data_IF_125973657662
#
_entry.id   IF_125973657662
#
_cell.length_a   1.000
_cell.length_b   1.000
_cell.length_c   1.000
_cell.angle_alpha   90.00
_cell.angle_beta   90.00
_cell.angle_gamma   90.00
#
_symmetry.space_group_name_H-M   'P 1'
#
loop_
_entity.id
_entity.type
_entity.pdbx_description
1 polymer ?
#
# COMPACT_ATOMS: atom_id res chain seq x y z
N UNK A 1 52.03 -31.96 -19.53
CA UNK A 1 51.83 -31.03 -18.56
C UNK A 1 50.42 -30.70 -19.13
N UNK A 2 49.50 -31.84 -18.33
CA UNK A 2 48.08 -31.94 -18.67
C UNK A 2 47.29 -30.81 -17.67
N UNK A 3 46.41 -29.80 -18.14
CA UNK A 3 45.72 -28.70 -17.85
C UNK A 3 44.51 -29.64 -17.32
N UNK A 4 44.31 -29.83 -15.74
CA UNK A 4 42.93 -30.33 -15.65
C UNK A 4 42.34 -29.37 -15.37
N UNK A 5 41.33 -29.15 -16.16
CA UNK A 5 40.13 -27.62 -16.03
C UNK A 5 39.39 -28.46 -15.02
N UNK A 6 39.47 -28.28 -14.14
CA UNK A 6 38.56 -28.29 -12.94
C UNK A 6 37.34 -27.27 -13.10
N UNK A 7 36.19 -28.23 -13.95
CA UNK A 7 34.87 -28.13 -14.20
C UNK A 7 34.58 -27.41 -12.79
N UNK A 8 34.16 -25.75 -12.44
CA UNK A 8 33.49 -25.53 -11.20
C UNK A 8 32.41 -25.87 -11.51
N UNK A 9 31.56 -26.83 -11.08
CA UNK A 9 29.93 -27.02 -10.74
C UNK A 9 29.58 -25.27 -10.10
N UNK A 10 28.74 -24.81 -10.45
CA UNK A 10 27.87 -23.86 -10.48
C UNK A 10 27.05 -24.06 -9.49
N UNK A 11 27.64 -24.42 -8.00
CA UNK A 11 26.52 -24.51 -6.74
C UNK A 11 25.24 -23.83 -7.22
N UNK A 12 23.74 -23.97 -7.12
CA UNK A 12 23.10 -22.96 -7.36
C UNK A 12 22.55 -22.31 -5.57
N UNK A 13 22.26 -21.41 -5.40
CA UNK A 13 22.05 -20.98 -3.92
C UNK A 13 20.87 -21.61 -3.51
N UNK A 14 21.37 -22.19 -1.84
CA UNK A 14 20.06 -23.24 -2.11
C UNK A 14 18.97 -21.45 -1.47
N UNK A 15 17.60 -22.10 -1.58
CA UNK A 15 16.69 -20.94 -1.55
C UNK A 15 16.15 -21.98 -0.19
N UNK A 16 15.76 -21.30 1.03
CA UNK A 16 14.83 -22.43 1.89
C UNK A 16 13.24 -22.74 1.16
N UNK A 17 13.31 -24.06 1.28
CA UNK A 17 12.00 -24.52 0.41
C UNK A 17 10.65 -23.76 1.17
N UNK A 18 11.25 -23.54 2.52
CA UNK A 18 9.53 -22.60 2.70
C UNK A 18 9.50 -21.42 1.87
N UNK A 19 10.20 -20.43 1.47
CA UNK A 19 9.72 -19.52 0.62
C UNK A 19 9.45 -20.17 -0.41
N UNK A 20 9.88 -21.14 -0.98
CA UNK A 20 9.60 -21.13 -2.37
C UNK A 20 8.54 -22.47 -2.30
N UNK A 21 7.70 -22.30 -0.99
CA UNK A 21 6.67 -23.07 -1.15
C UNK A 21 5.57 -21.63 -1.13
N UNK A 22 6.02 -20.40 0.16
CA UNK A 22 5.28 -19.06 0.08
C UNK A 22 4.76 -18.54 -1.04
N UNK A 23 5.77 -18.09 -1.94
CA UNK A 23 5.92 -17.63 -3.74
C UNK A 23 4.86 -18.65 -4.58
N UNK A 24 5.25 -19.74 -4.04
CA UNK A 24 4.49 -20.45 -5.40
C UNK A 24 3.06 -19.58 -6.42
N UNK A 25 2.20 -19.15 -5.28
CA UNK A 25 0.95 -18.45 -6.12
C UNK A 25 2.11 -17.83 -7.23
N UNK A 26 2.98 -17.63 -6.93
CA UNK A 26 3.52 -16.30 -8.45
C UNK A 26 4.69 -16.92 -9.57
N UNK A 27 4.80 -18.52 -9.60
CA UNK A 27 5.48 -19.44 -10.44
C UNK A 27 4.79 -19.03 -11.69
N UNK A 28 3.79 -18.90 -11.92
CA UNK A 28 3.32 -18.80 -13.49
C UNK A 28 3.86 -17.56 -14.13
N UNK A 29 3.89 -16.36 -13.20
CA UNK A 29 4.46 -14.92 -13.97
C UNK A 29 5.58 -15.14 -14.55
N UNK A 30 6.41 -16.31 -14.25
CA UNK A 30 7.50 -16.28 -14.47
C UNK A 30 8.32 -17.03 -15.04
N UNK A 31 9.31 -17.49 -16.52
CA UNK A 31 9.86 -18.29 -16.76
C UNK A 31 10.74 -19.09 -15.66
N UNK A 32 11.13 -20.09 -16.01
CA UNK A 32 11.87 -21.25 -14.87
C UNK A 32 13.23 -20.58 -14.87
N UNK A 33 14.18 -20.24 -15.30
CA UNK A 33 15.28 -19.01 -15.22
C UNK A 33 15.11 -18.05 -14.11
N UNK A 34 14.03 -16.70 -14.72
CA UNK A 34 13.87 -15.79 -14.06
C UNK A 34 12.81 -16.20 -12.73
N UNK A 35 12.31 -17.34 -12.39
CA UNK A 35 11.62 -17.39 -11.05
C UNK A 35 12.95 -17.47 -9.97
N UNK A 36 14.03 -18.47 -10.11
CA UNK A 36 14.82 -19.05 -9.57
C UNK A 36 15.55 -17.75 -9.18
N UNK A 37 16.08 -16.82 -9.83
CA UNK A 37 16.26 -15.58 -9.52
C UNK A 37 15.38 -14.63 -8.48
N UNK A 38 14.16 -14.96 -8.91
CA UNK A 38 13.08 -13.83 -7.95
C UNK A 38 13.12 -14.80 -6.93
N UNK A 39 13.26 -15.60 -6.52
CA UNK A 39 12.98 -16.24 -5.35
C UNK A 39 14.22 -15.93 -4.37
N UNK A 40 15.43 -15.51 -5.21
CA UNK A 40 16.75 -15.23 -4.50
C UNK A 40 16.49 -13.79 -4.08
N UNK A 41 15.86 -12.73 -5.08
CA UNK A 41 15.74 -11.52 -4.61
C UNK A 41 14.80 -11.07 -3.88
N UNK A 42 13.57 -11.58 -3.76
CA UNK A 42 12.97 -11.47 -2.45
C UNK A 42 13.36 -12.33 -0.80
N UNK A 43 14.15 -13.49 -1.01
CA UNK A 43 14.59 -13.85 -0.07
C UNK A 43 15.63 -12.90 0.64
N UNK A 44 16.58 -12.45 -0.48
CA UNK A 44 17.34 -11.26 0.03
C UNK A 44 16.46 -9.67 0.31
N UNK A 45 16.25 -9.74 -0.41
CA UNK A 45 15.35 -8.53 -0.12
C UNK A 45 14.75 -8.40 1.45
N UNK A 46 14.17 -9.60 2.05
CA UNK A 46 13.67 -10.07 3.70
C UNK A 46 14.47 -9.72 4.75
N UNK A 47 16.00 -10.30 4.08
CA UNK A 47 17.33 -10.76 5.00
C UNK A 47 17.70 -9.56 5.27
N UNK A 48 18.25 -8.75 4.29
CA UNK A 48 19.07 -7.63 3.90
C UNK A 48 18.59 -6.41 4.93
N UNK A 49 19.79 -6.31 5.55
CA UNK A 49 19.78 -4.92 6.69
C UNK A 49 19.74 -3.77 5.82
N UNK A 50 19.38 -2.84 6.20
CA UNK A 50 19.17 -1.06 6.04
C UNK A 50 18.78 -1.04 4.06
N UNK A 51 19.83 -1.47 3.58
CA UNK A 51 19.79 -1.02 1.57
C UNK A 51 19.39 -2.14 0.95
N UNK A 52 18.46 -1.88 -0.06
CA UNK A 52 17.84 -2.88 -0.47
C UNK A 52 18.05 -2.86 -2.01
N UNK A 53 19.28 -2.47 -2.48
CA UNK A 53 20.19 -2.63 -3.63
C UNK A 53 20.08 -4.14 -4.44
N UNK A 54 20.59 -4.54 -5.38
CA UNK A 54 20.63 -6.10 -5.45
C UNK A 54 22.03 -6.78 -5.17
N UNK A 55 22.97 -5.51 -4.97
CA UNK A 55 24.05 -6.26 -4.64
C UNK A 55 24.17 -6.67 -3.21
N UNK A 56 23.73 -5.85 -2.34
CA UNK A 56 22.79 -6.10 -1.03
C UNK A 56 22.50 -7.75 -0.92
N UNK A 57 21.57 -7.40 -1.32
CA UNK A 57 20.45 -8.93 -1.93
C UNK A 57 21.37 -9.87 -1.90
N UNK A 58 22.24 -10.02 -3.11
CA UNK A 58 22.65 -11.08 -3.44
C UNK A 58 23.95 -11.47 -1.81
N UNK A 59 24.34 -9.68 -1.72
CA UNK A 59 25.52 -10.64 -0.54
C UNK A 59 24.93 -11.36 0.68
N UNK A 60 23.99 -10.85 1.24
CA UNK A 60 23.12 -11.70 2.06
C UNK A 60 22.52 -12.89 1.89
N UNK A 61 22.54 -13.27 0.69
CA UNK A 61 21.95 -14.43 -0.07
C UNK A 61 23.54 -15.55 -0.15
N UNK A 62 25.10 -14.96 0.09
CA UNK A 62 26.29 -15.51 0.00
C UNK A 62 26.16 -15.86 -1.31
N UNK A 63 26.02 -14.42 -2.40
CA UNK A 63 26.04 -15.22 -3.76
C UNK A 63 27.27 -13.74 -3.93
N UNK A 64 27.92 -13.37 -3.23
CA UNK A 64 28.93 -12.00 -3.09
C UNK A 64 29.89 -12.03 -4.62
N UNK A 65 30.44 -13.10 -4.47
CA UNK A 65 31.52 -13.93 -5.59
C UNK A 65 30.85 -14.62 -6.39
N UNK A 66 29.58 -14.74 -6.56
CA UNK A 66 29.02 -15.54 -7.86
C UNK A 66 29.61 -14.78 -9.13
N UNK A 67 30.24 -15.78 -10.01
CA UNK A 67 30.10 -14.88 -11.32
C UNK A 67 28.75 -14.76 -11.82
N UNK A 68 28.24 -13.76 -12.89
CA UNK A 68 26.89 -13.68 -13.47
C UNK A 68 25.98 -12.88 -12.99
N UNK A 69 26.51 -11.75 -11.65
CA UNK A 69 25.52 -11.14 -11.08
C UNK A 69 24.58 -10.31 -12.28
N UNK A 70 25.25 -10.15 -12.89
CA UNK A 70 24.29 -9.17 -13.84
C UNK A 70 22.66 -9.76 -14.26
N UNK A 71 22.68 -11.20 -13.92
CA UNK A 71 21.28 -11.88 -13.94
C UNK A 71 20.19 -11.23 -13.35
N UNK A 72 20.74 -11.29 -12.16
CA UNK A 72 19.77 -10.46 -10.84
C UNK A 72 19.48 -9.00 -11.47
N UNK A 73 20.04 -7.81 -12.03
CA UNK A 73 19.67 -7.28 -12.62
C UNK A 73 18.85 -6.94 -13.78
N UNK A 74 19.41 -7.97 -14.32
CA UNK A 74 18.14 -8.27 -16.15
C UNK A 74 16.59 -9.02 -15.84
N UNK A 75 16.55 -9.72 -14.32
CA UNK A 75 14.93 -9.64 -13.95
C UNK A 75 14.30 -8.41 -13.95
N UNK A 76 15.15 -7.36 -13.16
CA UNK A 76 14.55 -5.87 -12.92
C UNK A 76 14.24 -5.28 -14.17
N UNK A 77 14.98 -5.47 -14.99
CA UNK A 77 15.29 -4.38 -16.20
C UNK A 77 15.23 -4.42 -17.70
N UNK A 78 15.01 -6.13 -17.90
CA UNK A 78 15.18 -6.91 -18.91
C UNK A 78 13.99 -7.67 -19.23
N UNK A 79 14.04 -8.44 -18.39
CA UNK A 79 13.40 -9.79 -18.08
C UNK A 79 11.77 -9.56 -18.47
N UNK A 80 10.96 -10.28 -19.52
CA UNK A 80 9.73 -10.13 -19.76
C UNK A 80 8.53 -10.69 -18.62
N UNK A 81 7.96 -10.32 -17.72
CA UNK A 81 7.22 -10.68 -16.82
C UNK A 81 5.91 -9.48 -16.41
N UNK A 82 4.64 -9.91 -16.64
CA UNK A 82 3.80 -8.76 -16.32
C UNK A 82 3.39 -8.57 -14.94
N UNK A 83 3.50 -7.03 -14.42
CA UNK A 83 3.58 -6.35 -13.07
C UNK A 83 2.55 -6.51 -12.50
N UNK A 84 1.31 -6.62 -13.59
CA UNK A 84 -0.19 -6.74 -12.78
C UNK A 84 -0.54 -7.51 -12.52
N UNK A 85 -0.13 -8.75 -13.71
CA UNK A 85 -0.37 -10.13 -13.01
C UNK A 85 0.05 -10.34 -11.50
N UNK A 86 1.02 -10.33 -11.03
CA UNK A 86 1.82 -10.54 -10.07
C UNK A 86 1.08 -9.60 -9.16
N UNK A 87 0.21 -8.50 -9.47
CA UNK A 87 -0.22 -7.48 -8.49
C UNK A 87 -1.87 -8.31 -8.16
N UNK A 88 -2.35 -8.53 -9.04
CA UNK A 88 -3.75 -9.50 -9.51
C UNK A 88 -3.77 -10.63 -8.20
N UNK A 89 -2.92 -11.34 -8.49
CA UNK A 89 -1.94 -12.65 -7.76
C UNK A 89 -1.95 -11.95 -6.42
N UNK A 90 -1.32 -11.55 -6.19
CA UNK A 90 -0.72 -10.73 -4.77
C UNK A 90 -2.85 -10.34 -3.93
N UNK A 91 -3.35 -9.35 -4.47
CA UNK A 91 -4.41 -9.29 -4.34
C UNK A 91 -5.12 -10.51 -3.90
N UNK A 92 -5.83 -11.70 -4.82
CA UNK A 92 -6.45 -12.92 -4.45
C UNK A 92 -6.50 -13.59 -3.18
N UNK A 93 -4.60 -13.57 -3.48
CA UNK A 93 -3.84 -14.65 -2.18
C UNK A 93 -4.03 -13.64 -0.85
N UNK A 94 -3.65 -12.78 -0.58
CA UNK A 94 -4.16 -11.53 0.30
C UNK A 94 -5.49 -12.09 1.32
N UNK A 95 -7.07 -11.65 0.00
CA UNK A 95 -7.91 -12.13 0.07
C UNK A 95 -8.67 -13.69 0.93
N UNK A 96 -7.95 -14.48 -0.22
CA UNK A 96 -8.23 -15.80 0.60
C UNK A 96 -7.82 -16.38 1.60
N UNK A 97 -6.49 -15.58 2.08
CA UNK A 97 -6.28 -15.78 3.76
C UNK A 97 -6.96 -14.93 4.64
N UNK A 98 -7.14 -13.97 4.56
CA UNK A 98 -7.42 -12.55 5.73
C UNK A 98 -8.80 -12.33 5.30
N UNK A 99 -9.63 -12.72 4.18
CA UNK A 99 -10.71 -12.02 4.14
C UNK A 99 -11.29 -13.24 2.98
N UNK A 100 -11.73 -14.38 3.15
CA UNK A 100 -12.49 -15.07 2.40
C UNK A 100 -13.38 -14.77 1.28
N UNK A 101 -14.52 -13.46 2.68
CA UNK A 101 -15.76 -13.52 1.78
C UNK A 101 -15.83 -11.97 2.27
N UNK A 102 -17.12 -11.65 1.58
CA UNK A 102 -17.64 -10.00 2.50
C UNK A 102 -17.37 -9.21 1.48
N UNK A 103 -17.21 -7.87 1.79
CA UNK A 103 -16.85 -6.61 1.33
C UNK A 103 -15.49 -6.41 1.42
N UNK A 104 -14.67 -6.00 0.47
CA UNK A 104 -13.29 -5.70 -0.13
C UNK A 104 -13.56 -4.24 0.33
N UNK A 105 -12.50 -3.82 1.32
CA UNK A 105 -11.93 -2.28 1.36
C UNK A 105 -10.94 -1.83 0.83
N UNK A 106 -10.89 -0.65 0.23
CA UNK A 106 -9.47 -0.26 -0.55
C UNK A 106 -8.95 0.66 -0.41
N UNK A 107 -7.87 1.32 0.55
CA UNK A 107 -7.53 2.38 0.83
C UNK A 107 -6.49 2.53 -0.29
N UNK A 108 -6.79 4.10 -1.12
CA UNK A 108 -5.99 4.77 -2.19
C UNK A 108 -5.15 5.97 -1.18
N UNK A 109 -3.54 6.18 -1.61
CA UNK A 109 -3.20 6.95 -1.29
C UNK A 109 -1.66 7.18 -2.42
N UNK A 110 -1.21 8.27 -2.21
CA UNK A 110 0.01 8.44 -2.94
C UNK A 110 1.25 8.96 -1.88
N UNK A 111 2.48 8.55 -2.60
CA UNK A 111 4.30 9.19 -1.80
C UNK A 111 4.80 8.93 -2.57
N UNK A 112 5.69 9.89 -2.10
CA UNK A 112 6.85 10.03 -2.77
C UNK A 112 8.13 9.22 -2.41
N UNK A 113 8.55 8.71 -3.62
CA UNK A 113 10.22 7.58 -3.27
C UNK A 113 11.08 8.80 -3.47
N UNK A 114 11.74 9.35 -2.08
CA UNK A 114 13.11 10.65 -2.51
C UNK A 114 14.07 9.78 -3.46
N UNK A 115 14.42 10.46 -4.36
CA UNK A 115 15.77 9.90 -5.66
C UNK A 115 16.17 11.57 -6.52
N UNK A 116 17.65 10.88 -6.07
CA UNK A 116 18.47 12.58 -6.94
C UNK A 116 18.94 11.72 -8.03
N UNK A 117 19.14 10.43 -8.39
CA UNK A 117 20.13 9.85 -9.56
C UNK A 117 19.79 10.96 -10.91
N UNK A 118 21.07 11.30 -11.30
CA UNK A 118 20.24 12.40 -12.79
C UNK A 118 19.66 11.53 -13.93
N UNK A 119 20.73 9.97 -13.88
CA UNK A 119 20.14 9.25 -14.84
C UNK A 119 18.41 8.50 -14.83
N UNK A 120 17.46 9.18 -13.97
CA UNK A 120 16.12 8.28 -13.79
C UNK A 120 15.32 9.72 -14.38
N UNK A 121 14.86 8.97 -15.35
CA UNK A 121 14.10 10.03 -16.11
C UNK A 121 12.89 10.96 -15.83
N UNK A 122 12.55 9.44 -15.12
CA UNK A 122 11.00 10.15 -14.77
C UNK A 122 10.61 10.48 -12.93
N UNK A 123 11.57 11.12 -13.33
CA UNK A 123 12.26 11.98 -11.84
C UNK A 123 11.26 13.35 -12.06
N UNK A 124 10.35 13.69 -10.29
CA UNK A 124 10.19 15.19 -10.48
C UNK A 124 10.87 15.71 -9.31
N UNK A 125 10.01 16.71 -9.06
CA UNK A 125 9.96 17.87 -7.95
C UNK A 125 8.65 17.59 -7.45
N UNK A 126 8.52 17.60 -6.20
CA UNK A 126 7.30 17.37 -5.60
C UNK A 126 7.35 18.29 -4.08
N UNK A 127 6.05 18.36 -3.33
CA UNK A 127 6.15 18.69 -1.91
C UNK A 127 6.38 17.54 -1.28
N UNK A 128 7.17 17.83 -0.44
CA UNK A 128 7.48 16.51 0.78
C UNK A 128 6.42 16.51 2.02
N UNK A 129 5.54 15.62 2.00
CA UNK A 129 4.37 15.78 3.00
C UNK A 129 4.99 15.72 4.54
N UNK A 130 6.00 14.94 4.96
CA UNK A 130 6.33 14.65 6.00
C UNK A 130 7.13 16.26 6.57
N UNK A 131 8.21 16.60 5.27
CA UNK A 131 9.11 17.83 5.85
C UNK A 131 8.11 19.12 5.79
N UNK A 132 7.12 19.03 4.83
CA UNK A 132 6.30 20.35 4.72
C UNK A 132 5.25 20.98 6.21
N UNK A 133 4.78 22.30 6.53
CA UNK A 133 4.10 22.52 7.85
C UNK A 133 3.43 23.33 6.85
N UNK A 134 1.76 23.98 7.36
CA UNK A 134 0.94 24.85 6.87
C UNK A 134 1.65 26.13 6.75
N UNK A 135 2.98 26.65 7.40
CA UNK A 135 3.71 27.68 6.81
C UNK A 135 4.94 27.46 6.50
N UNK A 136 5.72 26.05 6.09
CA UNK A 136 6.67 25.92 5.45
C UNK A 136 6.46 24.61 4.15
N UNK A 137 7.07 25.23 3.12
CA UNK A 137 6.96 24.30 2.17
C UNK A 137 8.48 23.87 1.41
N UNK A 138 8.57 22.60 1.68
CA UNK A 138 9.56 21.83 1.49
C UNK A 138 9.65 21.04 -0.21
N UNK A 139 10.15 21.47 -0.76
CA UNK A 139 10.67 20.52 -2.08
C UNK A 139 11.31 19.39 -1.83
N UNK A 140 10.74 18.42 -2.66
CA UNK A 140 11.90 17.19 -2.96
C UNK A 140 11.83 17.04 -4.32
N UNK A 141 12.97 16.07 -4.63
CA UNK A 141 13.21 15.25 -5.86
C UNK A 141 12.88 14.01 -5.49
N UNK A 142 12.15 13.47 -6.57
CA UNK A 142 11.63 12.04 -6.53
C UNK A 142 10.92 11.08 -7.42
N UNK A 143 10.41 9.87 -6.85
CA UNK A 143 9.21 9.92 -7.63
C UNK A 143 7.88 9.43 -7.37
N UNK A 144 6.94 9.68 -7.80
CA UNK A 144 5.38 10.15 -7.13
C UNK A 144 5.26 8.29 -7.33
N UNK A 145 4.53 7.87 -6.59
CA UNK A 145 4.11 6.36 -6.56
C UNK A 145 2.40 6.69 -5.68
N UNK A 146 1.54 5.67 -6.64
CA UNK A 146 -0.23 6.01 -6.65
C UNK A 146 -0.12 4.34 -5.63
N UNK A 147 -0.52 4.31 -4.67
CA UNK A 147 -0.71 2.76 -3.99
C UNK A 147 -1.95 2.46 -3.75
N UNK A 148 -2.76 1.39 -4.08
CA UNK A 148 -4.01 0.91 -3.64
C UNK A 148 -3.73 -0.30 -2.61
N UNK A 149 -4.47 0.12 -1.66
CA UNK A 149 -4.11 -1.07 -0.39
C UNK A 149 -4.59 -1.57 0.29
N UNK A 150 -5.08 -3.25 0.40
CA UNK A 150 -6.69 -3.42 0.63
C UNK A 150 -6.34 -3.56 2.33
N UNK A 151 -7.07 -2.97 3.26
CA UNK A 151 -7.47 -2.94 4.56
C UNK A 151 -8.50 -4.27 5.31
N UNK A 152 -7.42 -5.04 5.25
CA UNK A 152 -7.37 -6.41 5.88
C UNK A 152 -7.58 -6.25 7.58
N UNK A 153 -7.94 -7.20 8.52
CA UNK A 153 -7.54 -7.52 9.80
C UNK A 153 -6.19 -8.54 9.61
N UNK A 154 -5.61 -8.05 10.78
CA UNK A 154 -4.72 -8.91 11.40
C UNK A 154 -4.52 -9.82 12.66
N UNK A 155 -4.67 -10.33 12.35
CA UNK A 155 -5.25 -11.59 13.64
C UNK A 155 -4.48 -11.31 15.24
N UNK A 156 -3.07 -11.66 14.49
CA UNK A 156 -1.84 -11.14 15.32
C UNK A 156 -1.80 -9.83 16.24
N UNK A 157 -1.92 -8.59 14.87
CA UNK A 157 -1.89 -7.24 15.62
C UNK A 157 -2.79 -7.15 16.24
N UNK A 158 -4.60 -7.54 16.39
CA UNK A 158 -5.68 -7.16 16.68
C UNK A 158 -6.29 -6.02 15.77
N UNK A 159 -5.93 -5.44 14.84
CA UNK A 159 -6.55 -4.44 14.37
C UNK A 159 -6.21 -5.07 12.70
N UNK A 160 -6.84 -3.93 11.99
CA UNK A 160 -6.37 -3.58 10.72
C UNK A 160 -5.37 -3.08 10.06
N UNK A 161 -4.62 -3.67 9.29
CA UNK A 161 -3.47 -2.92 8.30
C UNK A 161 -4.03 -2.77 6.94
N UNK A 162 -3.07 -1.66 6.16
CA UNK A 162 -3.33 -1.34 4.91
C UNK A 162 -2.17 -2.82 4.55
N UNK A 163 -2.58 -2.84 3.42
CA UNK A 163 -1.85 -4.25 2.40
C UNK A 163 -1.65 -3.73 1.18
N UNK A 164 -0.59 -3.07 0.58
CA UNK A 164 -0.18 -2.76 -0.70
C UNK A 164 0.18 -3.79 -2.07
N UNK A 165 -1.07 -3.90 -2.49
CA UNK A 165 -1.35 -4.97 -4.03
C UNK A 165 -1.16 -4.81 -5.32
N UNK A 166 -1.09 -2.97 -5.67
CA UNK A 166 -0.87 -2.52 -6.29
C UNK A 166 -0.21 -1.29 -6.76
N UNK A 167 0.76 -1.35 -7.29
CA UNK A 167 1.53 0.28 -6.74
C UNK A 167 1.80 1.05 -8.31
N UNK A 168 1.26 2.19 -8.74
CA UNK A 168 1.78 2.31 -10.04
C UNK A 168 2.70 3.95 -10.17
N UNK A 169 3.42 4.36 -10.72
CA UNK A 169 4.44 5.52 -10.94
C UNK A 169 3.35 6.46 -11.41
N UNK A 170 3.19 7.67 -11.16
CA UNK A 170 2.69 8.86 -11.52
C UNK A 170 3.74 9.95 -11.99
N UNK A 171 4.55 9.96 -13.15
CA UNK A 171 5.13 10.43 -13.66
C UNK A 171 4.60 12.42 -13.54
N UNK A 172 5.59 12.92 -13.36
CA UNK A 172 5.52 15.03 -13.43
C UNK A 172 5.04 15.36 -15.11
N UNK A 173 4.47 16.43 -15.02
CA UNK A 173 4.15 16.95 -16.16
C UNK A 173 5.05 17.00 -17.28
N UNK A 174 6.20 17.75 -16.46
CA UNK A 174 7.20 18.02 -17.04
C UNK A 174 8.33 17.07 -17.72
N UNK A 175 8.24 15.57 -17.00
CA UNK A 175 7.94 14.08 -17.58
C UNK A 175 7.35 13.77 -18.89
N UNK A 176 6.28 14.06 -18.55
CA UNK A 176 4.96 13.39 -19.80
C UNK A 176 5.47 14.54 -21.26
N UNK A 177 5.73 15.74 -21.19
CA UNK A 177 6.03 17.00 -21.92
C UNK A 177 7.18 16.36 -22.70
N UNK A 178 8.17 15.70 -22.22
CA UNK A 178 9.50 15.71 -22.21
C UNK A 178 9.53 14.30 -23.25
N UNK A 179 8.89 13.81 -22.94
CA UNK A 179 8.51 12.18 -23.74
C UNK A 179 7.82 12.73 -24.84
N UNK A 180 7.02 13.68 -25.17
CA UNK A 180 5.77 14.34 -26.37
C UNK A 180 4.48 13.78 -25.73
N UNK A 181 4.41 13.27 -24.68
CA UNK A 181 2.81 12.47 -24.21
C UNK A 181 1.97 12.96 -23.19
N UNK A 182 0.41 13.22 -23.55
CA UNK A 182 0.02 14.40 -22.65
C UNK A 182 -0.15 13.63 -21.14
N UNK A 183 0.41 14.72 -20.06
CA UNK A 183 0.39 14.20 -18.62
C UNK A 183 -1.11 13.72 -18.28
N UNK A 184 -1.10 13.08 -17.12
CA UNK A 184 -2.06 12.33 -16.89
C UNK A 184 -2.13 12.46 -15.49
N UNK A 185 -3.05 13.04 -14.68
CA UNK A 185 -3.47 13.51 -13.32
C UNK A 185 -3.41 12.32 -12.54
N UNK A 186 -3.23 12.66 -11.14
CA UNK A 186 -2.97 11.83 -10.27
C UNK A 186 -4.36 10.87 -10.17
N UNK A 187 -5.33 11.94 -10.18
CA UNK A 187 -6.91 11.20 -10.69
C UNK A 187 -7.13 10.37 -11.30
N UNK A 188 -5.99 10.67 -12.44
CA UNK A 188 -6.87 9.48 -14.15
C UNK A 188 -5.74 7.98 -14.07
N UNK A 189 -4.84 8.14 -12.68
CA UNK A 189 -4.01 6.80 -12.47
C UNK A 189 -4.78 6.48 -11.70
N UNK A 190 -5.70 6.69 -10.68
CA UNK A 190 -6.55 6.10 -9.45
C UNK A 190 -7.46 5.95 -10.03
N UNK A 191 -7.94 6.36 -11.03
CA UNK A 191 -9.60 6.03 -12.05
C UNK A 191 -9.26 4.57 -12.98
N UNK A 192 -8.24 4.29 -13.19
CA UNK A 192 -7.66 3.08 -13.89
C UNK A 192 -7.25 1.95 -12.83
N UNK A 193 -6.30 2.01 -11.98
CA UNK A 193 -6.22 1.48 -10.58
C UNK A 193 -7.54 0.71 -10.25
N UNK A 194 -8.24 1.53 -9.54
CA UNK A 194 -10.02 1.28 -9.15
C UNK A 194 -10.36 0.35 -10.45
N UNK A 195 -10.73 1.00 -11.07
CA UNK A 195 -11.87 -0.36 -12.73
C UNK A 195 -10.72 -1.37 -12.66
N UNK A 196 -9.28 -1.37 -12.79
CA UNK A 196 -8.54 -2.36 -12.99
C UNK A 196 -8.79 -3.43 -11.84
N UNK A 197 -8.39 -2.99 -10.51
CA UNK A 197 -9.09 -3.84 -9.64
C UNK A 197 -10.29 -4.58 -9.09
N UNK A 198 -11.28 -3.69 -9.68
CA UNK A 198 -12.86 -3.85 -9.91
C UNK A 198 -13.31 -4.83 -10.47
N UNK A 199 -12.04 -5.16 -12.26
CA UNK A 199 -12.24 -6.31 -12.93
C UNK A 199 -11.75 -7.57 -11.93
N UNK A 200 -10.44 -7.56 -11.52
CA UNK A 200 -9.94 -8.47 -10.71
C UNK A 200 -10.85 -9.27 -9.51
N UNK A 201 -11.85 -8.24 -9.04
CA UNK A 201 -12.60 -8.88 -8.22
C UNK A 201 -14.61 -9.11 -8.85
N UNK A 202 -14.72 -9.50 -9.59
CA UNK A 202 -16.01 -9.08 -10.31
C UNK A 202 -17.32 -9.84 -9.35
N UNK A 203 -16.93 -10.19 -8.27
CA UNK A 203 -18.31 -11.31 -7.38
C UNK A 203 -17.90 -10.37 -5.90
N UNK A 204 -17.18 -9.37 -6.08
CA UNK A 204 -17.25 -8.26 -4.57
C UNK A 204 -17.32 -7.22 -4.53
N UNK A 205 -18.01 -6.79 -3.88
CA UNK A 205 -18.72 -5.40 -3.13
C UNK A 205 -17.36 -4.90 -3.19
N UNK A 206 -16.92 -3.69 -3.72
CA UNK A 206 -15.45 -3.01 -3.64
C UNK A 206 -16.22 -1.74 -3.34
N UNK A 207 -15.27 -1.05 -1.75
CA UNK A 207 -15.20 0.01 -0.63
C UNK A 207 -13.54 0.48 -1.38
N UNK A 208 -14.04 2.24 -2.35
CA UNK A 208 -12.55 2.65 -2.31
C UNK A 208 -12.32 3.65 -0.92
N UNK A 209 -11.56 3.93 -0.45
CA UNK A 209 -11.14 4.78 0.44
C UNK A 209 -10.25 5.91 0.30
N UNK A 210 -10.31 7.21 -0.15
CA UNK A 210 -9.26 8.13 -0.88
C UNK A 210 -9.41 9.23 -0.28
N UNK A 211 -7.76 10.23 -0.04
CA UNK A 211 -8.20 11.47 0.85
C UNK A 211 -8.73 12.25 -0.10
N UNK A 212 -8.41 13.83 0.40
CA UNK A 212 -9.33 15.06 -0.33
C UNK A 212 -8.23 14.97 -1.86
N UNK A 213 -7.05 14.85 -1.87
CA UNK A 213 -6.40 15.24 -2.97
C UNK A 213 -7.37 14.05 -4.00
N UNK A 214 -8.08 12.87 -3.83
CA UNK A 214 -8.97 12.05 -4.72
C UNK A 214 -10.47 12.70 -5.03
N UNK A 215 -10.81 13.62 -3.80
CA UNK A 215 -11.98 14.57 -4.12
C UNK A 215 -12.26 14.79 -5.53
N UNK A 216 -12.78 14.80 -6.15
CA UNK A 216 -12.89 14.95 -7.83
C UNK A 216 -14.23 14.54 -8.57
N UNK A 217 -14.97 14.94 -8.84
CA UNK A 217 -15.96 14.76 -9.55
C UNK A 217 -16.16 14.21 -10.87
N UNK A 218 -15.03 13.99 -11.85
CA UNK A 218 -14.98 13.27 -12.53
C UNK A 218 -14.10 11.98 -12.56
N UNK A 219 -13.49 11.92 -11.07
CA UNK A 219 -13.23 10.29 -10.78
C UNK A 219 -14.30 9.83 -10.51
N UNK A 220 -15.06 10.64 -9.30
CA UNK A 220 -16.38 10.17 -8.70
C UNK A 220 -17.05 9.60 -9.79
N UNK A 221 -17.76 10.55 -11.05
CA UNK A 221 -18.28 9.88 -11.74
C UNK A 221 -17.98 8.38 -12.75
N UNK A 222 -16.55 8.61 -13.17
CA UNK A 222 -16.24 7.61 -13.79
C UNK A 222 -16.37 6.22 -12.61
N UNK A 223 -16.44 6.16 -11.45
CA UNK A 223 -16.38 4.84 -10.76
C UNK A 223 -17.28 4.57 -9.74
N UNK A 224 -18.07 5.62 -9.76
CA UNK A 224 -19.47 5.11 -8.68
C UNK A 224 -20.22 4.23 -9.63
N UNK A 225 -20.26 4.21 -10.29
CA UNK A 225 -21.08 2.49 -11.29
C UNK A 225 -20.62 1.05 -10.46
N UNK A 226 -18.98 1.55 -10.69
CA UNK A 226 -18.45 0.17 -10.09
C UNK A 226 -17.77 -0.15 -8.99
N UNK A 227 -17.67 0.62 -7.55
CA UNK A 227 -17.51 0.85 -6.29
C UNK A 227 -18.11 1.49 -5.64
N UNK A 228 -18.54 1.67 -4.25
CA UNK A 228 -18.90 2.49 -3.40
C UNK A 228 -17.28 3.32 -2.74
N UNK A 229 -17.21 4.72 -3.14
CA UNK A 229 -16.05 5.44 -2.74
C UNK A 229 -16.75 6.28 -2.15
N UNK A 230 -15.51 6.64 -1.32
CA UNK A 230 -15.40 7.40 0.17
C UNK A 230 -14.35 8.20 0.35
N UNK A 231 -14.48 9.64 0.50
CA UNK A 231 -13.96 10.75 0.49
C UNK A 231 -13.83 11.64 1.32
N UNK A 232 -12.95 13.17 1.52
CA UNK A 232 -13.13 13.77 2.20
C UNK A 232 -14.14 14.87 1.00
N UNK A 233 -14.89 15.69 1.95
CA UNK A 233 -15.75 16.64 1.38
C UNK A 233 -15.10 18.05 1.65
N UNK A 234 -15.23 18.77 0.82
CA UNK A 234 -15.11 20.45 1.34
C UNK A 234 -16.49 21.04 1.94
N UNK A 235 -15.81 21.64 3.24
CA UNK A 235 -16.53 22.37 3.44
C UNK A 235 -17.85 23.55 3.01
N UNK A 236 -17.63 23.99 2.05
CA UNK A 236 -17.91 24.62 0.57
C UNK A 236 -18.38 24.55 -0.20
N UNK A 237 -18.61 23.07 -0.25
CA UNK A 237 -19.12 22.31 -1.61
C UNK A 237 -20.50 22.42 -2.29
N UNK A 238 -20.26 22.78 -3.83
CA UNK A 238 -21.61 23.42 -4.10
C UNK A 238 -22.58 22.03 -4.04
N UNK A 239 -23.39 21.76 -3.21
CA UNK A 239 -24.70 20.67 -3.51
C UNK A 239 -26.17 21.20 -3.63
N UNK A 240 -27.06 20.01 -4.09
CA UNK A 240 -27.96 20.30 -4.47
C UNK A 240 -28.53 19.31 -4.68
N UNK A 241 -30.23 19.71 -4.61
CA UNK A 241 -31.26 18.72 -4.43
C UNK A 241 -31.44 17.60 -5.56
N UNK A 242 -31.61 16.40 -5.36
CA UNK A 242 -31.86 16.04 -6.83
C UNK A 242 -32.73 16.59 -7.63
N UNK A 243 -32.47 16.69 -9.27
CA UNK A 243 -32.91 16.89 -10.11
C UNK A 243 -35.14 16.64 -10.06
N UNK A 244 -35.70 17.57 -10.31
CA UNK A 244 -37.15 17.45 -10.03
C UNK A 244 -37.21 16.21 -11.35
N UNK A 245 -38.45 15.16 -11.34
CA UNK A 245 -38.36 14.41 -12.32
C UNK A 245 -39.60 15.41 -13.04
N UNK A 246 -38.99 14.41 -14.59
CA UNK A 246 -39.40 15.31 -15.90
C UNK A 246 -40.96 14.99 -16.11
N UNK A 247 -42.49 15.78 -16.02
CA UNK A 247 -43.66 15.97 -16.49
C UNK A 247 -43.50 15.37 -17.80
N UNK A 248 -45.05 14.46 -18.33
CA UNK A 248 -45.06 13.68 -19.40
C UNK A 248 -45.13 15.60 -20.42
N UNK A 249 -44.72 15.06 -21.79
CA UNK A 249 -44.64 16.64 -22.81
C UNK A 249 -43.78 17.35 -22.05
N UNK A 250 -43.25 17.79 -21.31
CA UNK A 250 -42.40 19.06 -20.58
C UNK A 250 -40.70 18.82 -22.10
N UNK A 251 -40.79 19.98 -22.72
CA UNK A 251 -39.98 20.46 -24.03
C UNK A 251 -38.39 20.76 -23.01
N UNK A 252 -37.22 20.75 -23.72
CA UNK A 252 -35.97 21.26 -23.71
C UNK A 252 -35.44 20.20 -23.04
N UNK A 253 -33.65 20.31 -22.19
CA UNK A 253 -33.45 19.76 -22.02
C UNK A 253 -32.91 18.96 -20.47
N UNK A 254 -33.06 17.70 -20.29
CA UNK A 254 -33.74 17.63 -18.58
C UNK A 254 -32.43 18.46 -17.57
N UNK A 255 -33.00 18.82 -16.43
CA UNK A 255 -32.16 19.65 -15.43
C UNK A 255 -31.85 18.02 -14.99
N UNK A 256 -30.40 19.08 -14.59
CA UNK A 256 -29.17 17.94 -13.75
C UNK A 256 -29.23 18.01 -12.45
N UNK A 257 -29.83 19.15 -11.82
CA UNK A 257 -29.68 18.95 -10.21
C UNK A 257 -31.45 20.45 -10.01
N UNK A 258 -31.68 19.63 -8.91
CA UNK A 258 -32.69 20.60 -8.03
C UNK A 258 -31.98 22.55 -7.79
N UNK A 259 -33.13 22.13 -6.67
CA UNK A 259 -32.60 23.75 -5.42
C UNK A 259 -30.69 23.56 -5.29
N UNK A 260 -30.52 24.86 -4.64
CA UNK A 260 -29.28 24.62 -4.28
C UNK A 260 -29.21 24.75 -2.77
N UNK A 261 -28.75 23.72 -2.06
CA UNK A 261 -28.76 23.31 -0.60
C UNK A 261 -27.64 24.37 0.23
N UNK A 262 -27.86 24.81 1.49
CA UNK A 262 -26.67 25.22 1.96
C UNK A 262 -25.73 24.80 1.95
N UNK A 263 -24.32 25.71 2.45
CA UNK A 263 -22.96 25.20 1.97
C UNK A 263 -23.23 24.30 3.68
N UNK A 264 -22.38 22.93 3.95
CA UNK A 264 -21.72 22.55 5.26
C UNK A 264 -21.64 23.38 6.18
N UNK A 265 -20.52 24.58 5.60
CA UNK A 265 -19.81 25.40 6.60
C UNK A 265 -21.10 26.34 7.39
N UNK A 266 -22.47 26.36 6.81
CA UNK A 266 -23.57 26.94 7.40
C UNK A 266 -24.50 26.11 7.98
N UNK A 267 -24.26 24.88 7.61
CA UNK A 267 -24.98 23.71 8.48
C UNK A 267 -24.60 23.71 9.91
N UNK A 268 -23.11 24.03 9.88
CA UNK A 268 -22.21 23.93 11.18
C UNK A 268 -22.26 24.79 12.42
N UNK A 269 -22.95 25.86 11.61
CA UNK A 269 -23.25 27.08 12.82
C UNK A 269 -24.36 27.49 12.77
N UNK A 270 -25.36 26.57 12.25
CA UNK A 270 -27.02 26.55 12.32
C UNK A 270 -27.73 26.17 13.53
N UNK A 271 -27.64 27.14 14.70
CA UNK A 271 -28.29 26.39 16.07
C UNK A 271 -29.65 25.39 15.78
N UNK A 272 -30.32 25.25 14.69
CA UNK A 272 -31.08 24.81 14.56
C UNK A 272 -30.60 22.74 13.37
N UNK A 273 -29.61 22.87 13.42
CA UNK A 273 -28.48 21.70 12.96
C UNK A 273 -28.81 20.30 13.97
N UNK A 274 -29.82 19.98 13.56
CA UNK A 274 -29.52 18.60 15.04
C UNK A 274 -28.77 17.29 14.97
N UNK A 275 -28.15 17.35 16.04
CA UNK A 275 -26.91 16.67 15.74
C UNK A 275 -26.87 15.23 16.45
N UNK A 276 -26.23 14.15 16.11
CA UNK A 276 -26.35 12.98 16.58
C UNK A 276 -25.16 12.57 17.01
N UNK A 277 -25.04 12.15 18.57
CA UNK A 277 -23.84 11.71 19.38
C UNK A 277 -23.44 10.39 19.00
N UNK A 278 -22.79 9.95 18.48
CA UNK A 278 -21.71 8.71 18.60
C UNK A 278 -20.13 8.38 18.92
N UNK A 279 -20.06 7.03 19.48
CA UNK A 279 -19.05 6.69 20.03
C UNK A 279 -18.06 5.94 18.95
N UNK A 280 -16.76 6.92 18.27
CA UNK A 280 -16.41 5.82 17.61
C UNK A 280 -14.90 5.23 18.04
N UNK A 281 -14.97 3.95 17.65
CA UNK A 281 -13.47 3.03 18.19
C UNK A 281 -12.60 3.61 16.80
N UNK A 282 -11.40 3.56 17.29
CA UNK A 282 -10.13 3.66 16.23
C UNK A 282 -9.87 4.82 15.59
N UNK A 283 -10.68 5.89 16.23
CA UNK A 283 -10.28 7.35 15.30
C UNK A 283 -9.31 7.58 15.79
N UNK A 284 -8.85 8.41 14.78
CA UNK A 284 -7.57 8.78 13.81
C UNK A 284 -5.91 8.24 15.43
N UNK A 285 -5.29 7.47 15.53
CA UNK A 285 -4.61 6.91 16.37
C UNK A 285 -4.87 5.88 17.29
N UNK A 286 -6.02 5.18 16.71
CA UNK A 286 -6.71 4.02 17.67
C UNK A 286 -7.31 4.44 18.99
N UNK A 287 -7.45 5.87 19.37
CA UNK A 287 -8.39 6.29 20.49
C UNK A 287 -9.92 6.11 19.85
N UNK A 288 -10.50 5.62 21.26
CA UNK A 288 -12.14 6.07 21.50
C UNK A 288 -12.35 7.45 21.42
N UNK A 289 -13.46 7.90 20.67
CA UNK A 289 -13.87 9.42 21.00
C UNK A 289 -15.11 9.70 20.73
N UNK A 290 -15.75 10.42 21.26
CA UNK A 290 -17.12 10.86 21.20
C UNK A 290 -17.07 11.77 19.91
N UNK A 291 -17.81 11.95 19.13
CA UNK A 291 -18.47 12.75 17.79
C UNK A 291 -19.55 13.26 17.94
N UNK A 292 -20.08 14.19 17.57
CA UNK A 292 -21.29 14.85 16.41
C UNK A 292 -21.30 14.31 15.21
N UNK A 293 -22.13 13.90 13.99
CA UNK A 293 -22.54 13.77 13.44
C UNK A 293 -23.90 14.22 12.65
N UNK A 294 -24.00 15.19 11.35
CA UNK A 294 -25.18 15.03 10.85
C UNK A 294 -24.80 14.62 9.18
N UNK A 295 -26.04 13.89 8.93
CA UNK A 295 -25.60 13.31 7.52
C UNK A 295 -27.50 13.83 6.70
N UNK A 296 -27.14 13.78 5.14
CA UNK A 296 -28.04 13.71 4.32
C UNK A 296 -27.59 13.43 2.75
N UNK A 297 -28.52 13.16 1.97
CA UNK A 297 -28.35 12.96 0.65
C UNK A 297 -28.11 14.54 -0.11
N UNK A 298 -27.48 14.96 -1.22
CA UNK A 298 -27.46 15.80 -2.03
C UNK A 298 -26.54 15.22 -3.72
N UNK A 299 -26.69 16.35 -4.71
CA UNK A 299 -25.90 16.14 -5.69
C UNK A 299 -25.18 16.82 -5.67
N UNK A 300 -23.63 16.54 -5.71
CA UNK A 300 -22.48 17.34 -5.64
C UNK A 300 -22.36 17.90 -7.48
N UNK A 301 -22.19 19.13 -7.84
CA UNK A 301 -22.12 19.75 -8.87
C UNK A 301 -21.26 20.59 -9.12
N UNK A 302 -20.66 20.74 -10.36
CA UNK A 302 -19.61 21.84 -10.65
C UNK A 302 -20.27 21.91 -12.40
N UNK A 303 -20.22 23.32 -12.74
CA UNK A 303 -20.49 23.60 -13.99
C UNK A 303 -19.21 22.71 -15.10
N UNK A 304 -19.83 22.39 -16.20
CA UNK A 304 -18.98 21.57 -17.04
C UNK A 304 -18.86 20.20 -16.85
N UNK A 305 -19.21 19.55 -15.23
CA UNK A 305 -18.82 18.94 -14.70
C UNK A 305 -20.28 17.52 -14.61
N UNK A 306 -20.20 16.20 -15.03
CA UNK A 306 -21.04 15.49 -14.43
C UNK A 306 -21.82 15.79 -13.03
N UNK A 307 -22.98 15.62 -12.65
CA UNK A 307 -23.57 15.74 -11.06
C UNK A 307 -23.06 14.46 -10.90
N UNK A 308 -22.68 13.92 -9.60
CA UNK A 308 -22.41 12.93 -8.68
C UNK A 308 -23.79 12.88 -7.55
N UNK A 309 -24.92 12.26 -7.04
CA UNK A 309 -25.40 11.71 -5.92
C UNK A 309 -24.26 11.66 -5.15
N UNK A 310 -24.68 11.76 -3.99
CA UNK A 310 -23.51 11.62 -2.79
C UNK A 310 -24.51 11.65 -1.24
N UNK A 311 -24.38 10.66 -0.74
CA UNK A 311 -24.45 11.27 1.02
C UNK A 311 -22.90 11.66 1.35
N UNK A 312 -23.75 12.40 2.48
CA UNK A 312 -22.25 13.57 2.80
C UNK A 312 -22.41 13.58 4.23
N UNK A 313 -21.65 13.26 5.12
CA UNK A 313 -21.50 13.26 6.73
C UNK A 313 -20.14 14.66 6.88
N UNK A 314 -21.68 14.84 8.04
CA UNK A 314 -20.42 16.11 8.57
C UNK A 314 -20.10 16.13 10.07
N UNK A 315 -19.23 16.46 10.38
CA UNK A 315 -18.45 15.83 11.88
C UNK A 315 -17.74 17.05 12.36
N UNK A 316 -18.02 17.10 13.91
CA UNK A 316 -17.54 18.11 15.01
C UNK A 316 -17.01 17.11 16.10
N UNK A 317 -16.39 17.67 16.32
CA UNK A 317 -15.69 17.68 17.84
C UNK A 317 -16.17 17.94 18.78
N UNK A 318 -17.13 17.81 19.85
CA UNK A 318 -17.70 18.53 20.37
C UNK A 318 -16.73 18.60 21.52
N UNK A 319 -15.32 18.25 21.95
CA UNK A 319 -13.95 18.97 22.65
C UNK A 319 -13.35 19.43 22.21
N UNK A 320 -13.61 20.39 20.95
CA UNK A 320 -13.13 21.27 20.22
C UNK A 320 -11.32 20.98 19.56
N UNK A 321 -10.94 19.75 20.06
CA UNK A 321 -9.89 19.65 19.94
C UNK A 321 -9.29 19.14 18.11
N UNK A 322 -10.19 19.05 17.30
CA UNK A 322 -10.31 18.57 16.05
C UNK A 322 -11.39 19.58 15.30
N UNK A 323 -10.56 20.33 13.97
CA UNK A 323 -11.31 20.90 13.30
C UNK A 323 -12.96 20.44 12.53
N UNK A 324 -13.91 21.00 12.20
CA UNK A 324 -15.01 19.90 11.69
C UNK A 324 -14.24 19.35 10.34
N UNK A 325 -15.05 18.12 9.86
CA UNK A 325 -14.93 17.59 8.93
C UNK A 325 -15.82 17.52 7.76
N UNK A 326 -15.94 16.93 6.85
CA UNK A 326 -17.15 16.64 5.77
C UNK A 326 -16.43 15.58 4.86
N UNK A 327 -17.25 14.39 4.75
CA UNK A 327 -16.82 13.09 4.48
C UNK A 327 -18.19 13.26 3.33
N UNK A 328 -18.19 12.76 1.77
CA UNK A 328 -18.60 11.99 0.90
C UNK A 328 -19.12 10.68 0.48
N UNK A 329 -19.80 10.06 0.38
CA UNK A 329 -20.04 8.52 -0.42
C UNK A 329 -21.21 7.96 -1.33
N UNK A 330 -20.65 7.70 -2.38
CA UNK A 330 -21.14 7.45 -3.24
C UNK A 330 -22.38 6.30 -2.96
N UNK A 331 -22.46 5.84 -1.84
CA UNK A 331 -23.56 5.06 -1.95
C UNK A 331 -24.53 5.86 -0.94
N UNK A 332 -25.82 5.84 -1.07
CA UNK A 332 -26.34 6.40 -0.79
C UNK A 332 -27.40 5.95 0.84
N UNK A 333 -27.40 4.43 0.43
CA UNK A 333 -28.00 3.72 2.21
C UNK A 333 -26.82 3.97 2.75
N UNK A 334 -25.64 3.62 2.26
CA UNK A 334 -24.51 3.46 3.83
C UNK A 334 -24.57 4.31 4.96
N UNK A 335 -24.12 3.35 6.30
CA UNK A 335 -24.75 4.34 7.51
C UNK A 335 -23.75 4.85 7.64
N UNK A 336 -24.11 6.36 8.67
CA UNK A 336 -22.73 7.36 8.53
C UNK A 336 -21.39 6.67 9.19
N UNK A 337 -22.02 6.29 10.36
CA UNK A 337 -21.09 5.79 11.13
C UNK A 337 -19.80 4.65 10.35
N UNK A 338 -20.73 3.81 9.71
CA UNK A 338 -20.03 2.86 8.64
C UNK A 338 -19.03 3.96 7.43
N UNK A 339 -19.33 4.72 7.00
CA UNK A 339 -18.39 5.92 6.38
C UNK A 339 -17.30 6.35 7.26
N UNK A 340 -17.45 6.29 8.44
CA UNK A 340 -16.35 7.56 9.57
C UNK A 340 -15.57 6.16 9.29
N UNK A 341 -16.38 4.87 9.89
CA UNK A 341 -15.13 3.92 10.39
C UNK A 341 -14.60 3.67 9.06
N UNK A 342 -14.88 3.63 7.85
CA UNK A 342 -13.93 3.13 6.80
C UNK A 342 -12.94 4.23 6.22
N UNK A 343 -13.41 5.84 6.25
CA UNK A 343 -12.70 6.71 5.98
C UNK A 343 -11.37 6.47 7.19
N UNK A 344 -11.13 6.30 8.34
CA UNK A 344 -10.55 6.16 9.01
C UNK A 344 -9.49 5.16 9.32
N UNK A 345 -9.73 3.99 8.42
CA UNK A 345 -9.08 3.22 8.15
C UNK A 345 -7.85 3.26 7.22
N UNK A 346 -7.93 3.99 6.07
CA UNK A 346 -7.15 4.93 5.31
C UNK A 346 -5.78 5.52 5.64
N UNK A 347 -6.00 5.90 7.22
CA UNK A 347 -4.76 6.12 7.63
C UNK A 347 -3.66 5.11 8.13
N UNK A 348 -3.95 4.20 7.94
CA UNK A 348 -2.97 3.13 8.22
C UNK A 348 -2.44 2.59 7.45
N UNK A 349 -2.13 3.47 6.17
CA UNK A 349 -1.68 3.23 4.72
C UNK A 349 -0.59 4.04 4.86
N UNK A 350 -0.66 5.45 5.36
CA UNK A 350 0.93 6.18 6.28
C UNK A 350 1.94 5.44 6.98
N UNK A 351 1.16 4.68 8.04
CA UNK A 351 1.83 3.64 8.77
C UNK A 351 2.46 2.80 7.83
N UNK A 352 1.82 1.90 6.75
CA UNK A 352 2.74 0.96 5.81
C UNK A 352 3.39 1.38 5.27
N UNK A 353 3.76 3.09 4.75
CA UNK A 353 4.62 3.55 3.68
C UNK A 353 5.81 3.89 4.49
N UNK A 354 5.17 4.47 5.86
CA UNK A 354 6.33 4.46 7.10
C UNK A 354 7.33 3.15 7.34
N UNK A 355 6.73 2.16 7.63
CA UNK A 355 6.97 1.14 8.20
C UNK A 355 7.82 0.13 6.82
N UNK A 356 7.28 0.33 5.42
CA UNK A 356 8.31 -0.34 4.29
C UNK A 356 9.45 0.40 3.94
N UNK A 357 9.55 1.93 4.75
CA UNK A 357 10.67 2.63 4.29
C UNK A 357 12.05 2.06 5.50
N UNK A 358 11.64 2.21 6.93
CA UNK A 358 12.23 1.46 7.77
C UNK A 358 12.63 0.41 7.83
N UNK A 359 12.03 -0.80 8.08
CA UNK A 359 11.74 -2.46 7.87
C UNK A 359 12.06 -2.91 6.11
N UNK A 360 11.86 -2.30 5.11
CA UNK A 360 11.92 -2.66 3.52
C UNK A 360 12.77 -1.66 2.91
N UNK A 361 13.42 -0.93 3.53
CA UNK A 361 14.41 0.04 3.07
C UNK A 361 14.04 0.52 1.57
N UNK A 362 12.45 0.86 1.71
CA UNK A 362 11.58 2.13 0.19
C UNK A 362 12.53 2.97 0.52
N UNK A 363 13.08 3.72 -0.79
CA UNK A 363 14.47 4.89 -0.99
C UNK A 363 15.32 4.99 -0.73
N UNK A 364 15.87 3.19 -0.21
CA UNK A 364 16.97 2.82 -0.48
C UNK A 364 18.18 2.54 -1.76
N UNK A 365 17.10 2.09 -2.51
CA UNK A 365 17.20 1.39 -4.44
C UNK A 365 18.11 2.13 -5.01
N UNK A 366 18.40 1.37 -5.93
CA UNK A 366 20.01 2.29 -6.50
C UNK A 366 19.27 2.23 -8.32
N UNK A 367 18.93 1.91 -8.70
CA UNK A 367 17.88 1.11 -9.77
C UNK A 367 17.53 2.94 -10.49
N UNK A 368 18.56 2.85 -11.43
CA UNK A 368 17.50 3.85 -12.28
C UNK A 368 17.29 3.74 -14.05
N UNK A 369 17.37 2.46 -14.34
CA UNK A 369 16.74 2.10 -15.86
C UNK A 369 14.80 2.12 -15.40
N UNK A 370 14.53 2.86 -16.46
CA UNK A 370 12.83 3.04 -16.47
C UNK A 370 12.06 1.56 -16.26
N UNK A 371 12.54 0.30 -16.43
CA UNK A 371 12.00 -0.90 -16.26
C UNK A 371 11.74 -1.48 -14.67
N UNK A 372 13.18 -1.04 -14.29
CA UNK A 372 13.78 -1.61 -12.72
C UNK A 372 12.74 -0.90 -11.94
N UNK A 373 13.12 0.15 -11.80
CA UNK A 373 12.17 1.57 -10.86
C UNK A 373 10.97 1.06 -10.78
N UNK A 374 9.86 0.61 -12.23
CA UNK A 374 8.20 0.66 -12.27
C UNK A 374 8.85 -0.63 -11.79
N UNK A 375 9.35 -1.45 -11.11
CA UNK A 375 9.02 -2.99 -10.82
C UNK A 375 9.73 -2.84 -9.05
N UNK A 376 10.30 -2.24 -8.91
CA UNK A 376 11.59 -2.67 -7.50
C UNK A 376 10.36 -2.10 -6.53
N UNK A 377 10.16 -0.61 -6.68
CA UNK A 377 9.31 -0.23 -4.98
C UNK A 377 7.86 -0.97 -4.93
N UNK A 378 7.23 -1.25 -6.09
CA UNK A 378 5.78 -2.09 -5.99
C UNK A 378 6.75 -3.42 -5.42
N UNK A 379 7.30 -3.92 -5.87
CA UNK A 379 7.67 -5.19 -5.13
C UNK A 379 8.26 -4.78 -3.66
N UNK A 380 8.70 -4.10 -3.32
CA UNK A 380 8.52 -3.92 -2.04
C UNK A 380 7.70 -3.96 -1.08
N UNK A 381 6.71 -2.69 -1.63
CA UNK A 381 5.60 -3.12 -1.23
C UNK A 381 4.58 -3.90 -0.94
N UNK A 382 4.96 -4.90 -1.59
CA UNK A 382 4.02 -6.44 -2.13
C UNK A 382 4.78 -7.32 -1.26
N UNK A 383 5.88 -7.55 -0.89
CA UNK A 383 6.79 -7.90 -0.13
C UNK A 383 6.05 -7.53 1.42
N UNK A 384 5.58 -6.23 2.01
CA UNK A 384 5.35 -6.10 3.33
C UNK A 384 4.05 -6.74 3.17
N UNK A 385 3.10 -6.65 2.44
CA UNK A 385 1.78 -7.65 2.38
C UNK A 385 2.11 -9.33 2.06
N UNK A 386 3.13 -9.60 1.54
CA UNK A 386 3.61 -10.99 1.76
C UNK A 386 4.00 -11.61 3.53
N UNK A 387 5.11 -10.89 3.48
CA UNK A 387 5.91 -10.88 5.03
C UNK A 387 4.34 -11.20 6.23
N UNK A 388 2.98 -10.00 6.32
CA UNK A 388 2.16 -9.97 7.29
C UNK A 388 1.47 -11.14 6.60
N UNK A 389 1.19 -11.59 5.26
CA UNK A 389 0.70 -13.49 5.53
C UNK A 389 1.34 -13.97 6.34
N UNK A 390 2.38 -14.09 5.81
CA UNK A 390 3.19 -15.01 6.19
C UNK A 390 3.53 -15.30 8.07
N UNK A 391 3.82 -14.10 8.34
CA UNK A 391 3.75 -14.13 10.09
C UNK A 391 2.16 -14.03 10.33
N UNK A 392 1.03 -14.12 9.78
CA UNK A 392 -0.08 -14.48 10.22
C UNK A 392 -0.10 -16.38 10.41
N UNK A 393 0.72 -16.77 8.92
CA UNK A 393 0.40 -18.30 9.28
C UNK A 393 1.40 -18.78 10.16
N UNK A 394 2.19 -18.19 10.22
CA UNK A 394 3.04 -18.59 11.79
C UNK A 394 2.79 -18.70 13.12
N UNK A 395 1.55 -18.05 13.45
CA UNK A 395 0.69 -18.04 14.69
C UNK A 395 0.11 -19.25 14.47
N UNK A 396 -0.30 -20.09 13.29
CA UNK A 396 -1.15 -21.17 13.92
C UNK A 396 0.28 -22.51 14.29
N UNK A 397 1.27 -22.35 14.68
CA UNK A 397 2.55 -22.84 15.38
C UNK A 397 2.76 -22.37 16.41
N UNK A 398 2.65 -23.29 17.50
CA UNK A 398 2.73 -22.31 19.55
C UNK A 398 4.05 -22.04 19.80
N UNK A 399 5.01 -22.70 18.57
CA UNK A 399 6.91 -22.55 18.23
C UNK A 399 6.66 -21.02 17.74
N UNK A 400 6.11 -20.89 16.75
CA UNK A 400 6.88 -19.27 15.97
C UNK A 400 5.51 -18.32 16.57
N UNK A 401 5.26 -17.86 17.31
CA UNK A 401 3.84 -17.13 17.50
C UNK A 401 4.42 -15.85 17.02
N UNK A 402 4.60 -14.75 16.64
CA UNK A 402 4.58 -13.71 16.94
C UNK A 402 3.89 -12.63 17.83
N UNK A 403 5.06 -12.74 18.37
CA UNK A 403 4.85 -11.76 19.68
C UNK A 403 5.63 -10.02 19.70
N UNK A 404 4.98 -9.22 20.19
CA UNK A 404 5.70 -7.73 20.42
C UNK A 404 7.00 -7.94 20.90
N UNK A 405 8.05 -7.74 20.46
CA UNK A 405 9.49 -7.28 20.71
C UNK A 405 9.21 -6.10 22.13
N UNK A 406 9.81 -7.24 23.46
CA UNK A 406 9.60 -6.30 24.94
C UNK A 406 10.98 -5.84 24.99
N UNK A 407 11.17 -4.63 25.66
CA UNK A 407 12.63 -4.46 26.32
C UNK A 407 12.25 -3.92 27.68
N UNK A 408 12.99 -3.68 28.59
CA UNK A 408 12.62 -3.02 30.21
C UNK A 408 12.27 -1.85 29.86
N UNK A 409 12.94 -1.09 29.17
CA UNK A 409 12.60 0.34 28.77
C UNK A 409 11.41 0.72 27.74
N UNK A 410 11.01 -0.75 27.16
CA UNK A 410 9.81 -0.07 26.46
C UNK A 410 8.83 -1.37 26.34
N UNK A 411 7.39 -1.66 26.22
CA UNK A 411 6.67 -2.32 26.81
C UNK A 411 5.61 -2.12 25.45
N UNK A 412 6.03 -2.76 24.89
CA UNK A 412 4.70 -2.90 23.33
C UNK A 412 3.80 -3.69 23.22
N UNK A 413 2.60 -3.30 23.46
CA UNK A 413 1.42 -3.76 23.94
C UNK A 413 1.17 -4.40 22.60
N UNK A 414 1.28 -4.32 21.64
CA UNK A 414 0.92 -4.93 20.30
C UNK A 414 2.01 -5.39 19.32
N UNK A 415 1.77 -6.40 18.34
CA UNK A 415 2.67 -5.94 17.10
C UNK A 415 2.68 -5.09 16.28
N UNK A 416 3.78 -4.81 15.53
CA UNK A 416 3.58 -4.11 14.52
C UNK A 416 4.64 -5.19 13.34
N UNK A 417 4.71 -4.25 12.35
CA UNK A 417 5.53 -4.89 10.81
C UNK A 417 7.25 -5.46 11.57
N UNK A 418 7.35 -4.55 11.80
CA UNK A 418 9.10 -5.07 12.62
C UNK A 418 9.08 -5.98 13.51
N UNK A 419 7.91 -6.85 14.20
CA UNK A 419 7.37 -7.82 14.54
C UNK A 419 7.22 -9.04 13.79
N UNK A 420 6.36 -8.78 12.92
CA UNK A 420 6.44 -9.80 11.71
C UNK A 420 6.94 -10.01 10.93
N UNK A 421 8.24 -9.02 10.62
CA UNK A 421 9.53 -9.35 10.02
C UNK A 421 10.36 -10.17 10.54
N UNK A 422 10.43 -9.43 11.65
CA UNK A 422 11.43 -10.69 12.37
C UNK A 422 11.11 -11.43 12.82
N UNK A 423 9.81 -12.26 12.94
CA UNK A 423 9.54 -13.97 12.58
C UNK A 423 9.52 -14.54 11.47
N UNK A 424 9.53 -13.75 10.36
CA UNK A 424 9.78 -14.49 9.13
C UNK A 424 11.76 -14.43 8.77
N UNK A 425 12.04 -13.67 9.33
CA UNK A 425 13.65 -13.57 9.29
C UNK A 425 14.40 -14.55 9.91
N UNK A 426 13.60 -14.94 11.33
CA UNK A 426 14.09 -16.10 12.22
C UNK A 426 13.99 -17.09 11.45
N UNK A 427 12.64 -17.42 10.97
CA UNK A 427 12.40 -18.73 10.32
C UNK A 427 13.53 -18.96 9.19
N UNK A 428 13.64 -18.26 8.10
CA UNK A 428 14.68 -17.85 6.91
C UNK A 428 16.63 -18.21 7.72
N UNK A 429 16.28 -17.44 8.60
CA UNK A 429 17.99 -18.23 9.40
C UNK A 429 17.97 -19.48 9.69
N UNK A 430 17.04 -19.88 10.17
CA UNK A 430 16.94 -21.51 10.80
C UNK A 430 17.43 -22.44 10.02
N UNK A 431 18.64 -23.00 10.98
CA UNK A 431 18.95 -24.64 9.96
C UNK A 431 17.71 -25.61 10.55
N UNK A 432 17.10 -26.03 9.41
CA UNK A 432 18.54 -26.45 8.07
C UNK A 432 17.51 -25.60 6.81
N UNK A 433 16.70 -24.50 6.49
CA UNK A 433 15.93 -24.08 6.18
C UNK A 433 17.14 -22.97 4.56
N UNK A 434 18.52 -22.87 5.40
CA UNK A 434 19.43 -22.16 4.71
C UNK A 434 20.79 -22.82 4.70
N UNK A 435 21.46 -23.40 3.63
CA UNK A 435 22.48 -24.09 3.65
C UNK A 435 23.24 -22.77 2.89
N UNK A 436 24.21 -22.41 3.15
CA UNK A 436 25.03 -21.30 2.29
C UNK A 436 26.28 -22.20 1.80
N UNK A 437 27.00 -23.09 2.52
CA UNK A 437 28.29 -23.61 2.48
C UNK A 437 28.38 -24.28 1.00
N UNK A 438 29.48 -24.07 0.13
CA UNK A 438 30.17 -24.52 -1.04
C UNK A 438 31.06 -25.73 -0.09
N UNK A 439 31.58 -25.80 0.80
CA UNK A 439 32.01 -26.61 1.52
C UNK A 439 31.77 -27.31 3.14
N UNK A 440 31.10 -28.31 2.68
CA UNK A 440 30.56 -29.00 3.85
C UNK A 440 30.95 -29.42 5.14
N UNK A 441 32.29 -28.88 5.30
CA UNK A 441 33.22 -29.18 6.03
C UNK A 441 33.78 -28.51 7.05
N UNK A 442 33.61 -26.97 7.07
CA UNK A 442 33.72 -26.29 7.77
C UNK A 442 32.79 -25.60 8.93
N UNK A 443 33.10 -26.11 9.78
CA UNK A 443 32.26 -25.70 10.94
C UNK A 443 32.91 -24.83 12.37
N UNK A 444 32.59 -24.34 12.94
CA UNK A 444 32.97 -23.39 13.79
C UNK A 444 32.14 -23.48 15.13
N UNK A 445 32.26 -23.75 16.38
CA UNK A 445 31.60 -24.10 17.85
C UNK A 445 31.22 -22.58 17.84
N UNK A 446 30.33 -21.91 18.22
CA UNK A 446 29.95 -21.16 18.76
C UNK A 446 28.78 -21.11 19.76
N UNK A 447 29.21 -20.70 20.85
CA UNK A 447 28.22 -20.29 22.47
C UNK A 447 26.67 -19.94 21.86
N UNK A 448 25.75 -20.59 22.57
CA UNK A 448 24.46 -20.82 21.79
C UNK A 448 23.76 -19.29 22.59
N UNK A 449 24.11 -19.06 23.39
CA UNK A 449 23.68 -17.31 23.72
C UNK A 449 24.54 -15.91 23.19
N UNK A 450 25.58 -16.53 22.14
CA UNK A 450 25.97 -15.74 21.38
C UNK A 450 25.58 -15.78 20.00
N UNK A 451 25.13 -16.81 19.14
CA UNK A 451 24.18 -17.46 18.14
C UNK A 451 22.71 -16.43 18.31
N UNK A 452 22.40 -16.57 19.02
CA UNK A 452 20.77 -16.30 19.20
C UNK A 452 21.17 -14.64 19.22
N UNK A 453 22.18 -14.08 19.99
CA UNK A 453 21.84 -12.55 20.04
C UNK A 453 22.62 -12.03 18.23
N UNK A 454 23.48 -13.39 17.63
CA UNK A 454 23.77 -12.40 16.32
C UNK A 454 22.64 -12.39 15.68
N UNK A 455 21.11 -14.13 15.56
CA UNK A 455 20.09 -13.89 15.08
C UNK A 455 19.56 -13.01 15.26
N UNK A 456 19.13 -12.70 16.12
CA UNK A 456 17.98 -11.27 16.93
C UNK A 456 18.85 -10.41 16.37
N UNK A 457 19.85 -9.95 16.02
CA UNK A 457 20.27 -8.68 15.53
C UNK A 457 19.84 -8.46 14.62
N UNK A 458 20.19 -9.40 13.63
CA UNK A 458 19.95 -9.59 12.06
C UNK A 458 18.07 -9.85 12.16
N UNK A 459 17.51 -10.46 12.68
CA UNK A 459 16.21 -10.19 12.39
C UNK A 459 15.74 -8.81 12.65
N UNK A 460 15.67 -7.94 14.39
CA UNK A 460 15.40 -6.72 14.37
C UNK A 460 16.17 -5.78 13.28
N UNK A 461 17.21 -5.90 12.90
CA UNK A 461 17.93 -4.89 11.79
C UNK A 461 16.92 -4.43 10.86
N UNK A 462 16.67 -2.96 11.12
CA UNK A 462 16.06 -2.55 10.08
C UNK A 462 16.74 -2.25 8.70
#
# INVERSE_FOLDING_TARGET
MTHNRIESATAHPTVPTILVSWLAVFRPCFTAPVWKHILVLVGGAILAPRKRTVTQTLRVMGLADQPGFGRYHEVLNRARWDARDVARRLLLHLLAILSPSGEVVIGIDDTIERRWGSKIKARGIYRDAVRSSHGHFVKTSGLRWLSLAVMLPVPFAGRRWALPFLTVLAPSARWSEAQGRRHKALTNWAKQAILQTRRWLPDRRVVVVADSGFSALELIAAVRRYVCFITRLRLDASLFEPAPKRRKGQMGRPALKGKRRSKLNAVLVDPKTVWTSVMLTEWYGGQTRKLDYVSGTAVWYHNGMPPAAIRWVLVRDPSGQRDPQAFLCTDLDLEPTAILQRFVCRWRIETTFQEAREQLGVETQRQWSDLAILRTTPALLGIYSLVTVWAHGLMQNPSTVVRPHHAAWYNKRQPTFSDAIAAVRRLLWSPPSFSMSRSGSESTEIPVALLNRFVETLCLAA
#
